data_IF_389203441196
#
_entry.id   IF_389203441196
#
_cell.length_a   1.000
_cell.length_b   1.000
_cell.length_c   1.000
_cell.angle_alpha   90.00
_cell.angle_beta   90.00
_cell.angle_gamma   90.00
#
_symmetry.space_group_name_H-M   'P 1'
#
loop_
_entity.id
_entity.type
_entity.pdbx_description
1 polymer ?
#
# COMPACT_ATOMS: atom_id res chain seq x y z
N UNK A 1 -19.87 -4.31 4.02
CA UNK A 1 -19.68 -4.32 2.21
C UNK A 1 -18.57 -5.25 1.85
N UNK A 2 -18.91 -6.52 1.23
CA UNK A 2 -17.81 -7.37 1.08
C UNK A 2 -17.12 -7.42 -0.32
N UNK A 3 -16.56 -6.85 -0.91
CA UNK A 3 -16.12 -6.50 -2.00
C UNK A 3 -15.22 -8.20 -2.35
N UNK A 4 -16.17 -9.47 -3.11
CA UNK A 4 -14.74 -10.55 -3.94
C UNK A 4 -14.06 -9.65 -4.80
N UNK A 5 -13.14 -9.76 -4.32
CA UNK A 5 -12.04 -9.31 -4.91
C UNK A 5 -11.86 -10.40 -5.94
N UNK A 6 -12.08 -10.39 -7.42
CA UNK A 6 -10.99 -11.31 -8.49
C UNK A 6 -9.63 -10.68 -8.83
N UNK A 7 -8.47 -11.05 -8.13
CA UNK A 7 -7.58 -10.61 -8.73
C UNK A 7 -6.63 -12.21 -9.37
N UNK A 8 -7.09 -12.05 -10.53
CA UNK A 8 -6.50 -12.84 -11.63
C UNK A 8 -6.93 -12.87 -13.05
N UNK A 9 -5.86 -11.90 -13.53
CA UNK A 9 -5.90 -11.73 -14.70
C UNK A 9 -4.52 -12.78 -15.20
N UNK A 10 -4.79 -13.22 -16.46
CA UNK A 10 -4.21 -14.46 -16.66
C UNK A 10 -2.71 -14.10 -17.05
N UNK A 11 -2.23 -12.87 -17.74
CA UNK A 11 -1.22 -11.80 -17.37
C UNK A 11 -0.16 -11.85 -16.33
N UNK A 12 -1.31 -11.76 -15.18
CA UNK A 12 -0.20 -11.47 -14.07
C UNK A 12 0.21 -12.81 -13.17
N UNK A 13 -0.36 -13.91 -13.46
CA UNK A 13 -0.34 -14.82 -13.35
C UNK A 13 1.25 -15.86 -13.52
N UNK A 14 0.98 -15.71 -15.00
CA UNK A 14 2.47 -15.74 -15.45
C UNK A 14 3.64 -15.35 -15.22
N UNK A 15 3.59 -14.17 -14.50
CA UNK A 15 4.76 -13.17 -14.41
C UNK A 15 5.69 -13.24 -12.35
N UNK A 16 4.77 -13.87 -11.83
CA UNK A 16 4.98 -13.78 -10.47
C UNK A 16 4.78 -15.01 -10.36
N UNK A 17 5.18 -16.57 -10.05
CA UNK A 17 4.88 -17.54 -9.27
C UNK A 17 4.28 -17.12 -7.65
N UNK A 18 4.97 -16.28 -6.98
CA UNK A 18 4.50 -15.63 -6.10
C UNK A 18 3.02 -15.26 -5.48
N UNK A 19 2.69 -14.13 -6.73
CA UNK A 19 1.37 -13.76 -7.07
C UNK A 19 0.63 -14.86 -7.17
N UNK A 20 0.79 -16.01 -7.94
CA UNK A 20 -0.42 -16.87 -8.12
C UNK A 20 -0.38 -17.65 -6.78
N UNK A 21 0.72 -17.94 -5.87
CA UNK A 21 0.56 -18.71 -4.73
C UNK A 21 -0.44 -17.43 -3.62
N UNK A 22 -0.23 -16.77 -3.67
CA UNK A 22 -1.14 -15.92 -2.45
C UNK A 22 -2.70 -15.44 -3.05
N UNK A 23 -2.76 -15.67 -4.95
CA UNK A 23 -4.20 -15.50 -4.69
C UNK A 23 -4.77 -16.88 -4.15
N UNK A 24 -3.89 -18.30 -4.48
CA UNK A 24 -5.05 -19.44 -4.06
C UNK A 24 -5.51 -19.43 -2.56
N UNK A 25 -4.67 -18.58 -2.20
CA UNK A 25 -4.47 -18.67 -0.71
C UNK A 25 -5.95 -18.05 -0.04
N UNK A 26 -6.41 -16.92 -1.41
CA UNK A 26 -7.56 -16.71 -0.79
C UNK A 26 -7.90 -15.14 0.23
N UNK A 27 -6.69 -15.05 0.60
CA UNK A 27 -6.62 -14.40 2.32
C UNK A 27 -6.56 -13.39 2.01
N UNK A 28 -7.39 -12.94 0.87
CA UNK A 28 -7.66 -10.97 0.93
C UNK A 28 -8.74 -10.58 1.45
N UNK A 29 -7.65 -10.20 2.96
CA UNK A 29 -8.35 -9.31 3.77
C UNK A 29 -8.58 -7.73 3.79
N UNK A 30 -9.65 -6.76 4.20
CA UNK A 30 -9.71 -5.70 3.54
C UNK A 30 -9.31 -4.82 4.94
N UNK A 31 -8.16 -4.43 5.11
CA UNK A 31 -7.75 -3.74 6.13
C UNK A 31 -7.78 -2.14 6.13
N UNK A 32 -8.88 -1.56 5.90
CA UNK A 32 -8.66 0.48 5.86
C UNK A 32 -8.00 0.57 6.86
N UNK A 33 -7.19 0.61 7.92
CA UNK A 33 -6.67 0.74 8.76
C UNK A 33 -5.38 0.28 10.00
N UNK A 34 -4.59 0.86 9.65
CA UNK A 34 -3.45 0.23 10.59
C UNK A 34 -2.29 0.84 10.67
N UNK A 35 -0.92 -0.19 11.07
CA UNK A 35 0.36 0.20 11.18
C UNK A 35 1.12 -0.40 9.81
N UNK A 36 2.21 0.25 9.15
CA UNK A 36 2.96 -0.19 8.37
C UNK A 36 4.07 -0.31 7.98
N UNK A 37 5.07 -0.95 7.93
CA UNK A 37 6.13 -0.63 8.15
C UNK A 37 7.11 -0.92 6.24
N UNK A 38 7.77 -0.20 5.84
CA UNK A 38 8.44 -0.52 4.62
C UNK A 38 9.57 -0.67 4.81
N UNK A 39 10.48 -1.30 3.97
CA UNK A 39 11.78 -0.96 3.69
C UNK A 39 11.87 -0.40 2.09
N UNK A 40 12.02 1.01 2.47
CA UNK A 40 12.70 1.26 1.03
C UNK A 40 13.91 1.26 0.72
N UNK A 41 14.22 1.29 -0.59
CA UNK A 41 15.21 0.78 -1.36
C UNK A 41 16.74 2.11 -0.87
N UNK A 42 16.12 3.22 -1.03
CA UNK A 42 17.47 4.24 -0.56
C UNK A 42 16.91 4.59 0.72
N UNK A 43 16.10 4.90 1.36
CA UNK A 43 15.25 5.33 2.71
C UNK A 43 15.69 4.47 3.54
N UNK A 44 15.64 3.09 3.58
CA UNK A 44 15.19 2.48 4.66
C UNK A 44 13.80 2.04 5.54
N UNK A 45 14.37 1.90 6.50
CA UNK A 45 12.84 1.54 7.15
C UNK A 45 11.98 2.77 7.49
N UNK A 46 10.92 2.74 6.91
CA UNK A 46 9.66 3.70 6.94
C UNK A 46 8.53 3.05 7.63
N UNK A 47 7.76 4.14 8.70
CA UNK A 47 6.75 3.20 9.74
C UNK A 47 5.45 4.33 9.33
N UNK A 48 4.44 3.91 9.09
CA UNK A 48 3.54 4.49 8.38
C UNK A 48 2.09 3.95 9.33
N UNK A 49 1.24 4.95 9.61
CA UNK A 49 -0.21 4.94 9.63
C UNK A 49 -0.78 5.08 8.51
N UNK A 50 -1.30 3.92 8.05
CA UNK A 50 -2.20 3.74 6.80
C UNK A 50 -4.01 3.69 7.29
N UNK A 51 -4.59 4.75 6.51
CA UNK A 51 -6.01 4.77 6.34
C UNK A 51 -6.39 4.77 5.08
N UNK A 52 -7.53 4.34 4.46
CA UNK A 52 -7.82 3.75 3.24
C UNK A 52 -9.80 4.05 3.40
N UNK A 53 -10.09 4.70 2.45
CA UNK A 53 -11.54 5.13 2.41
C UNK A 53 -12.07 5.24 0.89
N UNK A 54 -13.34 5.17 0.47
CA UNK A 54 -13.75 5.85 -0.80
C UNK A 54 -14.34 6.87 -0.88
N UNK A 55 -14.24 7.59 -2.19
CA UNK A 55 -15.12 8.92 -2.16
C UNK A 55 -16.34 8.78 -2.00
N UNK A 56 -17.66 9.27 -1.48
CA UNK A 56 -19.17 9.36 -1.01
C UNK A 56 -19.41 9.62 -2.41
N UNK A 57 -18.68 10.60 -3.35
CA UNK A 57 -19.64 11.04 -4.54
C UNK A 57 -18.79 10.48 -5.93
N UNK A 58 -17.84 9.48 -5.22
CA UNK A 58 -17.10 8.65 -6.52
C UNK A 58 -16.18 7.54 -5.89
N UNK A 59 -17.77 6.23 -6.08
CA UNK A 59 -16.81 5.02 -5.09
C UNK A 59 -15.79 4.37 -5.78
N UNK A 60 -15.70 4.72 -7.28
CA UNK A 60 -14.39 4.20 -8.46
C UNK A 60 -13.60 4.84 -7.93
N UNK A 61 -13.19 5.95 -6.79
CA UNK A 61 -12.45 6.13 -5.96
C UNK A 61 -12.21 6.06 -4.80
N UNK A 62 -10.28 5.20 -4.47
CA UNK A 62 -10.34 5.46 -3.35
C UNK A 62 -9.35 6.37 -2.80
N UNK A 63 -9.17 6.39 -2.07
CA UNK A 63 -8.22 7.61 -1.01
C UNK A 63 -7.34 6.90 0.05
N UNK A 64 -6.20 6.98 -0.05
CA UNK A 64 -5.39 6.12 0.46
C UNK A 64 -4.69 7.31 1.46
N UNK A 65 -4.12 7.35 2.77
CA UNK A 65 -3.13 8.19 3.51
C UNK A 65 -2.42 7.28 4.01
N UNK A 66 -1.05 7.90 4.49
CA UNK A 66 -0.45 7.32 5.10
C UNK A 66 0.65 8.54 5.47
N UNK A 67 0.09 8.70 7.13
CA UNK A 67 0.71 9.34 8.03
C UNK A 67 2.27 8.71 8.60
N UNK A 68 3.59 9.50 8.31
CA UNK A 68 4.41 9.18 8.86
C UNK A 68 3.93 9.21 10.84
N UNK A 69 4.44 8.16 11.36
CA UNK A 69 4.05 7.61 12.70
C UNK A 69 5.21 8.62 13.63
N UNK A 70 4.46 9.25 14.37
CA UNK A 70 5.44 10.46 15.34
C UNK A 70 6.26 9.13 16.20
N UNK A 71 7.65 10.27 16.27
CA UNK A 71 8.63 9.83 16.81
C UNK A 71 9.44 8.57 16.02
N UNK A 72 9.36 8.21 14.67
CA UNK A 72 10.39 8.04 14.01
C UNK A 72 10.71 9.10 12.89
N UNK A 73 11.67 8.57 12.05
CA UNK A 73 12.57 9.23 11.44
C UNK A 73 11.43 9.55 10.27
N UNK A 74 10.25 8.89 9.65
CA UNK A 74 9.62 9.02 8.70
C UNK A 74 9.40 9.43 7.64
N UNK A 75 8.66 10.98 8.94
CA UNK A 75 8.64 12.33 7.99
C UNK A 75 9.39 12.68 6.83
N UNK A 76 10.88 12.61 8.06
CA UNK A 76 12.36 13.58 7.12
C UNK A 76 12.63 12.10 5.89
N UNK A 77 12.84 11.27 6.24
CA UNK A 77 13.10 10.43 5.21
C UNK A 77 11.72 11.03 3.74
N UNK A 78 11.11 10.94 4.06
CA UNK A 78 9.61 11.54 2.73
C UNK A 78 9.87 12.60 2.45
N UNK A 79 10.05 13.79 2.97
CA UNK A 79 11.19 14.97 2.81
C UNK A 79 12.18 14.89 1.90
N UNK A 80 13.18 14.18 2.03
CA UNK A 80 14.28 13.67 1.62
C UNK A 80 14.01 12.95 0.52
N UNK A 81 13.07 11.96 -0.01
CA UNK A 81 12.65 11.43 -1.14
C UNK A 81 11.97 12.52 -2.44
N UNK A 82 11.10 13.37 -1.61
CA UNK A 82 10.42 14.66 -2.53
C UNK A 82 11.29 15.19 -3.20
N UNK A 83 12.69 15.80 -2.36
CA UNK A 83 13.52 16.80 -3.04
C UNK A 83 14.40 15.72 -3.79
N UNK A 84 14.34 14.27 -3.85
CA UNK A 84 15.54 13.86 -4.77
C UNK A 84 15.28 13.88 -6.31
N UNK A 85 13.33 13.36 -5.98
CA UNK A 85 12.67 13.28 -7.70
C UNK A 85 12.71 14.54 -8.38
N UNK A 86 13.24 15.63 -7.57
CA UNK A 86 13.28 16.86 -8.40
C UNK A 86 14.45 17.37 -9.30
N UNK A 87 15.08 16.43 -9.64
CA UNK A 87 16.34 16.42 -10.14
C UNK A 87 16.40 15.33 -11.15
#
# INVERSE_FOLDING_TARGET
MNYKVEFCDDKTTNISPEFKEMGQRQEVTYAPEGHKAISHPTAGSMVFEYLAFWAADSPELQIVINTPVSGTETAEKVNMLLLQKNN
#
